data_IF_353929362601
#
_entry.id   IF_353929362601
#
_cell.length_a   1.000
_cell.length_b   1.000
_cell.length_c   1.000
_cell.angle_alpha   90.00
_cell.angle_beta   90.00
_cell.angle_gamma   90.00
#
_symmetry.space_group_name_H-M   'P 1'
#
loop_
_entity.id
_entity.type
_entity.pdbx_description
1 polymer ?
#
# COMPACT_ATOMS: atom_id res chain seq x y z
N UNK A 1 -26.63 -34.36 18.62
CA UNK A 1 -26.04 -34.92 18.16
C UNK A 1 -26.30 -35.72 16.60
N UNK A 2 -27.40 -36.36 16.43
CA UNK A 2 -27.78 -36.53 15.34
C UNK A 2 -28.10 -35.63 13.84
N UNK A 3 -28.95 -34.65 14.73
CA UNK A 3 -29.16 -33.56 13.94
C UNK A 3 -27.95 -32.57 13.10
N UNK A 4 -27.04 -32.61 13.93
CA UNK A 4 -25.68 -32.17 13.41
C UNK A 4 -25.06 -33.19 12.41
N UNK A 5 -25.18 -33.99 12.71
CA UNK A 5 -24.30 -35.34 11.80
C UNK A 5 -25.21 -35.44 10.18
N UNK A 6 -26.46 -35.30 10.87
CA UNK A 6 -26.94 -34.83 9.31
C UNK A 6 -26.84 -33.87 8.15
N UNK A 7 -26.92 -32.75 9.28
CA UNK A 7 -26.63 -31.55 8.32
C UNK A 7 -25.74 -31.30 7.88
N UNK A 8 -24.34 -31.58 8.82
CA UNK A 8 -23.30 -31.83 7.89
C UNK A 8 -22.87 -32.97 6.57
N UNK A 9 -23.65 -34.22 6.79
CA UNK A 9 -23.46 -34.88 5.31
C UNK A 9 -24.12 -34.14 4.51
N UNK A 10 -25.15 -33.80 4.23
CA UNK A 10 -26.08 -32.72 3.69
C UNK A 10 -24.94 -31.45 3.17
N UNK A 11 -24.27 -30.69 4.07
CA UNK A 11 -23.17 -29.66 3.75
C UNK A 11 -22.06 -30.09 3.53
N UNK A 12 -21.41 -31.49 3.31
CA UNK A 12 -20.39 -32.14 3.75
C UNK A 12 -19.51 -30.95 2.29
N UNK A 13 -19.86 -31.22 0.94
CA UNK A 13 -19.59 -30.59 -0.53
C UNK A 13 -19.08 -29.37 -0.71
N UNK A 14 -19.20 -28.50 0.22
CA UNK A 14 -18.86 -27.29 0.75
C UNK A 14 -17.69 -27.10 1.88
N UNK A 15 -17.68 -28.12 2.53
CA UNK A 15 -16.54 -28.33 3.24
C UNK A 15 -15.15 -29.00 2.73
N UNK A 16 -15.14 -29.32 1.23
CA UNK A 16 -14.12 -29.54 1.20
C UNK A 16 -12.71 -28.48 0.89
N UNK A 17 -11.51 -28.80 0.89
CA UNK A 17 -10.69 -28.07 0.99
C UNK A 17 -9.22 -28.51 0.03
N UNK A 18 -9.14 -27.63 -0.41
CA UNK A 18 -8.37 -28.16 -1.82
C UNK A 18 -6.51 -28.52 -1.31
N UNK A 19 -6.18 -27.40 -0.47
CA UNK A 19 -4.31 -27.88 0.08
C UNK A 19 -4.40 -27.41 2.01
N UNK A 20 -4.02 -28.14 2.24
CA UNK A 20 -3.92 -28.32 3.52
C UNK A 20 -3.72 -26.24 4.28
N UNK A 21 -4.14 -25.84 5.45
CA UNK A 21 -4.19 -25.15 5.64
C UNK A 21 -3.41 -25.28 7.51
N UNK A 22 -3.26 -24.12 7.86
CA UNK A 22 -3.13 -24.31 9.58
C UNK A 22 -3.39 -22.81 9.96
N UNK A 23 -4.42 -23.37 11.33
CA UNK A 23 -4.31 -22.61 12.38
C UNK A 23 -3.50 -22.09 13.60
N UNK A 24 -2.86 -21.04 13.51
CA UNK A 24 -2.29 -20.43 14.30
C UNK A 24 -2.16 -19.19 15.56
N UNK A 25 -2.14 -19.39 16.87
CA UNK A 25 -2.00 -18.00 17.70
C UNK A 25 -0.08 -17.41 16.81
N UNK A 26 -0.07 -16.29 17.53
CA UNK A 26 1.20 -15.37 17.04
C UNK A 26 1.35 -14.39 18.40
N UNK A 27 2.72 -13.92 18.69
CA UNK A 27 3.11 -13.10 19.21
C UNK A 27 3.74 -11.96 17.89
N UNK A 28 3.82 -10.81 17.60
CA UNK A 28 4.61 -10.01 16.75
C UNK A 28 4.67 -8.78 17.33
N UNK A 29 5.83 -8.54 17.52
CA UNK A 29 6.64 -6.62 18.13
C UNK A 29 7.03 -6.33 17.09
N UNK A 30 7.32 -5.40 17.37
CA UNK A 30 7.97 -4.19 16.26
C UNK A 30 8.34 -3.46 16.97
N UNK A 31 9.76 -3.45 16.82
CA UNK A 31 10.59 -2.26 17.38
C UNK A 31 10.77 -1.19 16.91
N UNK A 32 10.53 0.02 17.95
CA UNK A 32 10.19 1.20 17.52
C UNK A 32 11.20 2.20 18.79
N UNK A 33 11.56 3.25 17.97
CA UNK A 33 12.46 4.12 18.75
C UNK A 33 12.17 4.31 20.44
N UNK A 34 13.05 4.17 21.13
CA UNK A 34 12.54 4.20 22.64
C UNK A 34 12.17 6.05 22.22
N UNK A 35 11.63 6.34 23.77
CA UNK A 35 11.66 7.67 24.40
C UNK A 35 13.44 8.29 24.57
N UNK A 36 14.60 7.35 25.11
CA UNK A 36 15.70 8.01 24.89
C UNK A 36 16.18 7.81 23.65
N UNK A 37 15.91 7.33 22.71
CA UNK A 37 16.38 7.31 20.84
C UNK A 37 15.73 8.59 21.06
N UNK A 38 14.92 8.96 21.17
CA UNK A 38 14.12 10.10 20.43
C UNK A 38 14.51 11.46 21.02
N UNK A 39 15.40 11.73 22.53
CA UNK A 39 15.74 12.35 22.91
C UNK A 39 16.97 12.55 22.69
N UNK A 40 18.02 11.70 21.85
CA UNK A 40 19.39 11.80 21.64
C UNK A 40 19.24 12.08 20.34
N UNK A 41 18.39 12.08 19.14
CA UNK A 41 18.33 12.61 18.16
C UNK A 41 17.81 13.81 18.13
N UNK A 42 16.62 14.49 19.13
CA UNK A 42 16.55 15.41 19.33
C UNK A 42 17.13 16.68 19.53
N UNK A 43 18.41 16.25 20.10
CA UNK A 43 19.75 16.86 20.96
C UNK A 43 20.58 17.00 19.78
N UNK A 44 21.06 15.83 19.27
CA UNK A 44 21.60 16.14 17.83
C UNK A 44 21.33 16.79 16.62
N UNK A 45 20.14 17.10 16.75
CA UNK A 45 19.16 17.62 15.85
C UNK A 45 19.59 19.06 16.32
N UNK A 46 19.04 19.66 17.35
CA UNK A 46 19.24 20.69 18.01
C UNK A 46 20.67 21.39 17.54
N UNK A 47 21.85 20.15 17.72
CA UNK A 47 23.33 21.16 17.89
C UNK A 47 23.17 21.22 16.20
N UNK A 48 22.78 20.54 15.37
CA UNK A 48 22.91 20.65 13.48
C UNK A 48 22.26 22.10 13.55
N UNK A 49 20.72 22.16 13.95
CA UNK A 49 19.89 23.27 13.62
C UNK A 49 20.88 24.58 14.34
N UNK A 50 21.83 24.73 14.48
CA UNK A 50 22.59 25.63 15.51
C UNK A 50 23.93 25.97 14.43
N UNK A 51 23.91 24.84 14.03
CA UNK A 51 25.23 25.18 13.27
C UNK A 51 24.73 25.65 11.70
N UNK A 52 23.55 25.29 11.48
CA UNK A 52 22.51 25.58 10.35
C UNK A 52 22.18 26.79 9.87
N UNK A 53 21.76 27.55 11.30
CA UNK A 53 21.21 28.72 11.40
C UNK A 53 22.48 30.25 11.01
N UNK A 54 24.08 29.21 10.87
CA UNK A 54 24.80 30.78 10.89
C UNK A 54 25.69 29.78 9.64
N UNK A 55 25.80 28.76 9.60
CA UNK A 55 26.20 28.34 8.11
C UNK A 55 26.14 29.37 7.04
N UNK A 56 27.38 29.70 5.78
CA UNK A 56 26.98 30.33 4.99
C UNK A 56 27.25 29.62 3.67
N UNK A 57 28.00 28.33 3.54
CA UNK A 57 27.28 27.21 2.76
C UNK A 57 27.04 25.50 3.86
N UNK A 58 25.83 25.22 3.46
CA UNK A 58 25.26 24.51 4.87
C UNK A 58 25.76 22.88 4.59
N UNK A 59 26.63 22.76 3.57
CA UNK A 59 26.50 21.54 2.72
C UNK A 59 27.19 20.44 3.83
N UNK A 60 28.23 20.84 4.70
CA UNK A 60 28.88 19.67 5.68
C UNK A 60 27.80 19.74 6.51
N UNK A 61 27.28 20.88 6.85
CA UNK A 61 26.03 20.41 8.33
C UNK A 61 25.29 19.39 7.71
N UNK A 62 24.59 19.31 6.32
CA UNK A 62 23.27 18.52 5.93
C UNK A 62 24.36 16.99 6.20
N UNK A 63 25.02 16.94 5.20
CA UNK A 63 26.29 15.81 5.23
C UNK A 63 26.43 15.59 6.65
N UNK A 64 26.79 15.80 7.26
CA UNK A 64 26.98 15.34 8.60
C UNK A 64 25.68 14.97 9.60
N UNK A 65 24.54 15.68 9.45
CA UNK A 65 23.28 15.41 10.13
C UNK A 65 22.92 13.68 9.16
N UNK A 66 23.33 13.48 8.18
CA UNK A 66 22.77 12.36 7.81
C UNK A 66 21.08 12.57 7.49
N UNK A 67 20.68 13.92 6.61
CA UNK A 67 19.47 14.28 6.23
C UNK A 67 19.23 13.33 5.05
N UNK A 68 17.97 13.19 5.30
CA UNK A 68 17.12 12.06 3.81
C UNK A 68 17.42 12.93 2.62
N UNK A 69 17.41 14.30 2.68
CA UNK A 69 17.21 15.48 1.91
C UNK A 69 18.74 16.01 1.53
N UNK A 70 18.74 15.70 -0.22
CA UNK A 70 20.30 16.31 -0.60
C UNK A 70 20.27 17.90 -0.42
N UNK A 71 21.20 18.00 -0.61
CA UNK A 71 21.55 19.60 0.01
C UNK A 71 22.78 20.21 -1.99
N UNK A 72 21.94 20.71 -2.64
CA UNK A 72 22.67 20.90 -4.37
C UNK A 72 22.94 22.07 -3.79
N UNK A 73 22.72 23.29 -3.14
CA UNK A 73 23.43 24.76 -3.27
C UNK A 73 23.24 25.53 -4.78
N UNK A 74 22.04 25.11 -5.12
CA UNK A 74 21.36 25.85 -6.78
C UNK A 74 20.25 25.90 -6.72
N UNK A 75 19.54 27.01 -6.87
CA UNK A 75 17.84 27.01 -7.04
C UNK A 75 17.21 25.83 -7.47
N UNK A 76 16.39 25.32 -6.72
CA UNK A 76 15.14 24.38 -7.85
C UNK A 76 14.14 24.31 -7.69
N UNK A 77 12.95 24.11 -8.05
CA UNK A 77 11.34 23.47 -7.78
C UNK A 77 11.22 23.79 -6.47
N UNK A 78 10.22 24.32 -5.98
CA UNK A 78 9.63 23.61 -4.56
C UNK A 78 9.33 22.38 -4.81
N UNK A 79 9.06 21.48 -5.81
CA UNK A 79 8.63 20.17 -6.13
C UNK A 79 9.77 19.26 -6.01
N UNK A 80 10.67 19.54 -5.99
CA UNK A 80 12.28 18.92 -5.60
C UNK A 80 12.24 18.03 -3.87
N UNK A 81 11.80 18.92 -3.30
CA UNK A 81 11.02 18.72 -1.71
C UNK A 81 10.17 17.85 -1.54
N UNK A 82 10.18 16.94 -0.30
CA UNK A 82 9.12 16.13 -0.18
C UNK A 82 8.14 16.86 0.76
N UNK A 83 6.65 17.17 0.25
CA UNK A 83 5.40 17.88 0.72
C UNK A 83 5.36 18.61 2.24
N UNK A 84 5.82 17.38 3.20
CA UNK A 84 5.95 18.20 4.64
C UNK A 84 6.81 19.82 4.58
N UNK A 85 7.98 19.10 3.72
CA UNK A 85 9.24 20.21 3.54
C UNK A 85 8.61 21.50 3.04
N UNK A 86 7.88 21.14 1.58
CA UNK A 86 7.14 22.00 1.00
C UNK A 86 6.90 22.97 1.56
N UNK A 87 5.66 22.44 2.47
CA UNK A 87 4.79 23.57 3.87
C UNK A 87 5.63 24.21 4.26
N UNK A 88 6.87 23.89 4.70
CA UNK A 88 7.93 24.55 5.50
C UNK A 88 8.26 25.71 4.51
N UNK A 89 8.59 25.40 3.86
CA UNK A 89 9.04 26.53 2.97
C UNK A 89 8.05 27.43 2.51
N UNK A 90 6.97 27.16 2.25
CA UNK A 90 5.85 28.21 2.47
C UNK A 90 5.69 29.19 3.45
N UNK A 91 5.73 28.57 4.77
CA UNK A 91 5.85 29.57 6.00
C UNK A 91 7.54 30.28 6.46
N UNK A 92 8.34 29.60 5.71
CA UNK A 92 9.63 30.48 6.12
C UNK A 92 9.98 31.89 5.57
N UNK A 93 10.77 32.37 6.47
CA UNK A 93 10.84 33.43 5.54
C UNK A 93 12.67 33.19 4.86
N UNK A 94 13.30 33.76 4.17
CA UNK A 94 14.47 34.07 3.38
C UNK A 94 15.56 34.29 4.47
N UNK A 95 16.38 33.11 4.99
CA UNK A 95 17.45 33.67 6.08
C UNK A 95 17.41 32.68 7.47
N UNK A 96 16.22 32.60 7.50
CA UNK A 96 15.85 31.92 8.64
C UNK A 96 15.75 30.38 8.78
N UNK A 97 15.85 30.00 10.02
CA UNK A 97 15.85 28.56 10.25
C UNK A 97 14.67 27.92 11.35
N UNK A 98 13.82 27.32 10.44
CA UNK A 98 12.39 26.84 11.63
C UNK A 98 12.79 26.36 12.90
N UNK A 99 11.58 25.81 13.48
CA UNK A 99 11.90 25.10 14.29
C UNK A 99 12.11 23.64 14.57
N UNK A 100 12.74 22.83 15.35
CA UNK A 100 12.52 21.33 14.82
C UNK A 100 11.28 20.86 14.95
N UNK A 101 10.60 20.46 13.93
CA UNK A 101 9.45 19.92 13.35
C UNK A 101 9.67 17.94 13.45
N UNK A 102 8.79 17.58 14.05
CA UNK A 102 7.95 16.43 13.73
C UNK A 102 7.38 16.22 12.86
N UNK A 103 7.60 15.03 12.19
CA UNK A 103 6.35 14.42 10.97
C UNK A 103 6.02 13.27 11.69
N UNK A 104 5.05 12.78 12.33
CA UNK A 104 4.53 11.51 12.96
C UNK A 104 3.88 10.92 11.06
N UNK A 105 3.62 11.03 10.43
CA UNK A 105 3.52 10.11 9.09
C UNK A 105 4.55 9.29 8.70
N UNK A 106 6.02 10.08 8.41
CA UNK A 106 7.16 9.32 7.73
C UNK A 106 8.02 8.67 9.47
N UNK A 107 7.38 9.65 10.36
CA UNK A 107 8.85 9.74 11.84
C UNK A 107 9.95 9.85 11.48
N UNK A 108 9.91 11.31 11.14
CA UNK A 108 10.95 11.88 11.33
C UNK A 108 11.21 13.36 11.78
N UNK A 109 12.49 13.48 12.17
CA UNK A 109 12.75 15.22 12.27
C UNK A 109 13.23 16.21 11.80
N UNK A 110 12.22 16.90 11.37
CA UNK A 110 13.19 18.01 10.22
C UNK A 110 12.93 19.41 11.01
N UNK A 111 14.15 19.87 10.42
CA UNK A 111 14.43 21.48 10.01
C UNK A 111 14.46 21.54 8.88
N UNK A 112 14.21 22.97 8.39
CA UNK A 112 14.10 24.09 7.39
C UNK A 112 15.58 25.32 7.65
N UNK A 113 16.45 25.50 6.93
CA UNK A 113 16.90 26.49 6.50
C UNK A 113 16.72 27.41 5.19
N UNK A 114 15.56 28.50 4.82
CA UNK A 114 15.56 29.06 3.60
C UNK A 114 16.71 30.08 3.13
N UNK A 115 17.76 29.75 2.41
CA UNK A 115 18.82 29.94 1.95
C UNK A 115 18.13 31.21 0.67
N UNK A 116 17.19 31.11 0.13
CA UNK A 116 17.05 32.29 -0.84
C UNK A 116 15.88 31.61 -1.07
N UNK A 117 14.96 32.56 -2.05
CA UNK A 117 13.44 32.52 -3.09
C UNK A 117 14.20 33.20 -3.87
N UNK A 118 13.94 33.07 -4.94
CA UNK A 118 14.15 34.29 -6.57
C UNK A 118 12.79 33.45 -7.59
N UNK A 119 12.79 34.81 -8.38
CA UNK A 119 11.75 34.21 -9.83
C UNK A 119 12.86 34.05 -10.67
N UNK A 120 13.03 32.62 -11.16
CA UNK A 120 14.13 32.34 -12.03
C UNK A 120 13.20 31.26 -13.10
N UNK A 121 14.14 31.36 -14.06
CA UNK A 121 12.86 30.59 -15.72
C UNK A 121 13.61 29.21 -15.58
N UNK A 122 13.09 28.41 -15.71
CA UNK A 122 12.79 26.88 -15.19
C UNK A 122 13.17 26.31 -16.66
N UNK A 123 13.38 26.89 -17.73
CA UNK A 123 14.12 26.60 -18.97
C UNK A 123 14.95 27.77 -19.59
N UNK A 124 16.24 26.88 -19.81
CA UNK A 124 17.28 28.38 -20.31
C UNK A 124 17.87 28.18 -21.62
N UNK A 125 17.77 29.03 -23.02
CA UNK A 125 19.05 28.42 -23.80
C UNK A 125 20.15 29.39 -23.51
N UNK A 126 21.21 28.55 -24.08
CA UNK A 126 22.34 29.37 -23.62
C UNK A 126 23.43 28.27 -25.08
N UNK A 127 24.43 28.85 -25.56
CA UNK A 127 25.92 28.22 -26.10
C UNK A 127 26.78 28.18 -24.79
N UNK A 128 28.11 26.90 -24.95
CA UNK A 128 28.69 27.18 -24.19
C UNK A 128 30.15 26.54 -25.10
N UNK A 129 31.35 27.03 -24.50
CA UNK A 129 32.52 26.49 -25.26
C UNK A 129 33.18 26.29 -24.08
N UNK A 130 33.56 25.19 -24.08
CA UNK A 130 34.52 24.52 -22.96
C UNK A 130 35.99 25.51 -23.21
N UNK A 131 36.71 25.39 -22.68
CA UNK A 131 37.97 26.26 -23.29
C UNK A 131 39.35 25.42 -22.11
N UNK A 132 39.76 24.33 -22.57
CA UNK A 132 40.93 23.58 -22.01
C UNK A 132 42.05 24.43 -22.47
N UNK A 133 43.30 23.78 -21.60
CA UNK A 133 44.46 24.17 -21.87
C UNK A 133 45.58 22.81 -20.93
N UNK A 134 46.89 22.84 -21.93
CA UNK A 134 48.20 22.22 -21.32
C UNK A 134 48.43 22.79 -19.48
N UNK A 135 48.45 23.49 -19.13
CA UNK A 135 48.10 23.79 -17.65
C UNK A 135 46.68 24.87 -17.41
N UNK A 136 46.15 25.06 -16.07
CA UNK A 136 45.32 25.29 -15.69
C UNK A 136 45.47 27.25 -16.31
N UNK A 137 46.85 27.50 -16.04
CA UNK A 137 47.27 28.97 -16.46
C UNK A 137 46.67 29.09 -18.17
N UNK A 138 46.81 28.27 -18.28
CA UNK A 138 47.00 28.99 -20.57
C UNK A 138 45.49 28.42 -20.65
N UNK A 139 44.76 27.69 -20.10
CA UNK A 139 42.87 27.77 -20.54
C UNK A 139 42.56 28.83 -19.80
N UNK A 140 42.67 29.50 -18.33
CA UNK A 140 42.56 30.82 -18.27
C UNK A 140 42.66 31.96 -19.24
N UNK A 141 43.94 32.20 -19.63
CA UNK A 141 44.48 33.18 -20.72
C UNK A 141 43.81 32.77 -21.80
N UNK A 142 43.39 31.57 -22.71
CA UNK A 142 42.70 30.91 -24.05
C UNK A 142 41.49 31.89 -23.33
N UNK A 143 40.79 31.31 -22.15
CA UNK A 143 39.30 31.71 -21.94
C UNK A 143 38.86 33.72 -22.21
N UNK A 144 39.57 34.17 -21.29
CA UNK A 144 39.76 35.99 -21.58
C UNK A 144 39.95 36.05 -22.76
N UNK A 145 40.75 35.90 -23.84
CA UNK A 145 40.86 35.94 -24.84
C UNK A 145 39.15 35.18 -25.89
N UNK A 146 39.08 34.30 -25.72
CA UNK A 146 37.31 34.08 -26.33
C UNK A 146 36.28 35.18 -25.73
N UNK A 147 36.73 34.86 -24.39
CA UNK A 147 35.63 35.94 -23.61
C UNK A 147 35.70 37.06 -24.62
N UNK A 148 37.12 37.82 -25.02
CA UNK A 148 37.15 39.24 -25.00
C UNK A 148 36.43 39.44 -26.67
N UNK A 149 36.92 38.22 -27.52
CA UNK A 149 36.49 38.01 -28.92
C UNK A 149 34.86 38.00 -29.48
N UNK A 150 34.50 37.36 -27.84
CA UNK A 150 32.86 36.78 -27.91
C UNK A 150 31.82 38.21 -27.60
N UNK A 151 32.59 39.18 -26.76
CA UNK A 151 32.09 40.50 -26.10
C UNK A 151 32.60 41.67 -27.58
N UNK A 152 33.30 41.66 -28.24
CA UNK A 152 33.20 42.42 -29.04
C UNK A 152 32.64 41.82 -30.57
N UNK A 153 32.25 40.68 -31.48
CA UNK A 153 31.78 40.23 -31.79
C UNK A 153 31.25 38.84 -31.55
N UNK A 154 29.57 38.42 -31.15
CA UNK A 154 29.22 37.41 -31.06
C UNK A 154 28.63 36.70 -32.27
N UNK A 155 28.84 37.06 -33.06
CA UNK A 155 28.78 36.23 -34.67
C UNK A 155 29.76 35.15 -34.67
N UNK A 156 31.01 35.21 -33.97
CA UNK A 156 32.31 34.83 -34.56
C UNK A 156 31.68 33.48 -33.19
N UNK A 157 30.69 32.93 -32.71
CA UNK A 157 30.54 32.31 -31.88
C UNK A 157 30.99 30.67 -32.46
N UNK A 158 30.37 30.33 -33.72
CA UNK A 158 30.33 29.18 -34.21
C UNK A 158 32.08 28.83 -34.42
N UNK A 159 32.29 29.51 -35.43
CA UNK A 159 34.02 29.92 -35.55
C UNK A 159 34.65 28.90 -34.74
N UNK A 160 34.54 29.85 -33.29
CA UNK A 160 35.65 30.15 -32.69
C UNK A 160 35.21 28.78 -31.64
N UNK A 161 34.09 28.29 -31.55
CA UNK A 161 33.64 27.35 -31.34
C UNK A 161 33.95 25.51 -31.85
N UNK A 162 34.07 25.46 -33.65
CA UNK A 162 34.72 24.75 -34.27
C UNK A 162 36.58 24.71 -34.25
N UNK A 163 36.81 25.66 -33.85
CA UNK A 163 38.59 26.13 -33.38
C UNK A 163 39.07 24.86 -32.30
N UNK A 164 38.12 24.90 -31.23
CA UNK A 164 38.11 23.94 -30.30
C UNK A 164 37.38 22.43 -30.13
N UNK A 165 37.09 22.54 -31.37
CA UNK A 165 36.48 21.04 -31.57
C UNK A 165 35.00 20.70 -31.18
N UNK A 166 34.59 21.76 -30.93
CA UNK A 166 33.15 21.70 -30.43
C UNK A 166 32.20 22.36 -31.70
N UNK A 167 30.60 22.07 -31.79
CA UNK A 167 29.90 22.73 -32.62
C UNK A 167 29.36 23.91 -32.28
N UNK A 168 29.47 24.34 -31.27
CA UNK A 168 28.85 25.71 -30.27
C UNK A 168 27.45 25.71 -30.46
N UNK A 169 26.71 24.82 -30.64
CA UNK A 169 24.91 24.39 -31.01
C UNK A 169 24.57 25.13 -30.10
N UNK A 170 23.21 25.98 -29.45
CA UNK A 170 22.36 26.44 -28.70
C UNK A 170 21.93 24.94 -27.90
N UNK A 171 21.89 24.73 -27.04
CA UNK A 171 21.22 23.52 -25.55
C UNK A 171 20.15 24.43 -24.59
N UNK A 172 19.33 23.65 -25.02
CA UNK A 172 18.23 23.83 -23.81
C UNK A 172 18.70 22.89 -21.78
N UNK A 173 18.82 24.33 -20.90
CA UNK A 173 19.12 23.27 -19.83
C UNK A 173 17.32 23.54 -18.55
N UNK A 174 17.03 22.65 -18.28
CA UNK A 174 15.53 22.61 -17.62
C UNK A 174 15.81 21.97 -16.52
N UNK A 175 15.64 22.97 -15.33
CA UNK A 175 15.91 22.25 -13.71
C UNK A 175 15.41 20.88 -13.64
N UNK A 176 14.43 20.24 -14.30
CA UNK A 176 14.18 19.02 -13.92
C UNK A 176 15.34 18.21 -14.08
N UNK A 177 16.46 18.58 -14.72
CA UNK A 177 17.76 18.02 -15.23
C UNK A 177 18.66 17.99 -14.28
N UNK A 178 18.29 18.80 -13.25
CA UNK A 178 19.77 18.81 -11.96
C UNK A 178 18.99 18.49 -10.57
N UNK A 179 17.34 18.57 -10.55
CA UNK A 179 16.68 19.28 -9.19
C UNK A 179 16.84 18.03 -8.31
N UNK A 180 17.18 16.90 -9.05
CA UNK A 180 16.65 15.63 -7.87
C UNK A 180 18.13 14.85 -8.36
N UNK A 181 18.91 15.39 -9.09
CA UNK A 181 20.72 15.01 -8.47
C UNK A 181 20.87 14.56 -6.92
N UNK A 182 21.42 13.42 -6.40
CA UNK A 182 22.21 13.00 -5.15
C UNK A 182 23.25 14.44 -4.67
N UNK A 183 24.37 14.79 -5.47
CA UNK A 183 25.07 15.77 -5.22
C UNK A 183 25.71 16.31 -6.19
N UNK A 184 25.79 17.43 -5.98
CA UNK A 184 26.74 18.22 -7.45
C UNK A 184 28.08 19.00 -7.05
N UNK A 185 29.23 18.83 -7.81
CA UNK A 185 30.75 19.42 -7.74
C UNK A 185 30.42 21.15 -7.64
N UNK A 186 31.57 21.63 -7.07
CA UNK A 186 31.70 22.88 -7.59
C UNK A 186 31.29 23.59 -8.78
N UNK A 187 32.45 22.51 -9.47
CA UNK A 187 32.19 23.52 -11.15
C UNK A 187 30.47 23.38 -11.40
N UNK A 188 30.39 22.32 -11.48
CA UNK A 188 28.67 22.17 -12.10
C UNK A 188 27.68 23.15 -10.64
N UNK A 189 27.78 23.57 -9.90
CA UNK A 189 27.37 24.78 -9.08
C UNK A 189 27.30 25.97 -9.71
N UNK A 190 28.90 26.13 -9.62
CA UNK A 190 29.44 27.06 -10.56
C UNK A 190 28.67 27.44 -11.64
N UNK A 191 28.28 26.75 -12.65
CA UNK A 191 27.80 26.78 -14.30
C UNK A 191 26.71 26.87 -14.20
N UNK A 192 25.45 25.58 -13.06
CA UNK A 192 24.09 26.31 -12.95
C UNK A 192 23.97 27.39 -12.42
N UNK A 193 24.42 27.89 -11.35
CA UNK A 193 24.28 29.14 -10.92
C UNK A 193 24.39 30.13 -11.84
N UNK A 194 25.56 30.35 -12.65
CA UNK A 194 25.64 31.03 -13.74
C UNK A 194 24.66 31.63 -14.96
N UNK A 195 24.05 30.48 -15.09
CA UNK A 195 23.22 29.99 -16.35
C UNK A 195 21.70 30.30 -15.57
N UNK A 196 21.59 30.03 -14.27
CA UNK A 196 19.68 30.71 -13.46
C UNK A 196 20.10 32.17 -13.30
N UNK A 197 21.37 32.68 -13.06
CA UNK A 197 20.99 33.97 -12.61
C UNK A 197 21.59 35.07 -13.53
N UNK A 198 22.22 34.73 -14.20
CA UNK A 198 22.44 35.73 -16.20
C UNK A 198 21.28 36.21 -16.48
N UNK A 199 21.11 37.26 -17.32
CA UNK A 199 20.24 37.66 -18.26
C UNK A 199 20.06 37.05 -19.56
N UNK A 200 19.06 37.50 -20.78
CA UNK A 200 19.16 37.14 -22.15
C UNK A 200 20.48 37.35 -22.62
N UNK A 201 21.52 37.51 -23.65
CA UNK A 201 22.26 37.78 -23.86
C UNK A 201 23.42 38.30 -23.24
N UNK A 202 23.68 37.69 -22.20
CA UNK A 202 24.98 38.30 -21.33
C UNK A 202 26.15 36.84 -21.16
N UNK A 203 26.72 37.20 -21.57
CA UNK A 203 28.13 36.43 -21.53
C UNK A 203 29.14 36.26 -20.29
N UNK A 204 29.08 34.68 -19.91
CA UNK A 204 30.29 34.64 -18.48
C UNK A 204 31.15 33.48 -19.51
N UNK A 205 32.51 34.38 -18.31
CA UNK A 205 33.69 33.26 -18.36
C UNK A 205 33.48 32.61 -16.85
N UNK A 206 33.51 31.16 -16.73
CA UNK A 206 32.96 30.08 -15.93
C UNK A 206 34.28 29.55 -15.44
N UNK A 207 35.26 29.58 -14.34
CA UNK A 207 36.38 28.53 -13.94
C UNK A 207 36.02 27.77 -13.53
N UNK A 208 36.70 26.51 -13.85
CA UNK A 208 36.43 25.02 -13.35
C UNK A 208 37.69 24.23 -13.23
N UNK A 209 37.35 23.29 -12.32
CA UNK A 209 39.13 22.72 -12.39
C UNK A 209 39.67 22.03 -13.59
N UNK A 210 38.71 22.17 -14.48
CA UNK A 210 39.22 21.22 -15.71
C UNK A 210 39.67 22.37 -16.84
N UNK A 211 39.49 23.90 -16.33
CA UNK A 211 39.87 25.18 -17.18
C UNK A 211 38.68 26.04 -17.13
N UNK A 212 37.76 26.51 -18.23
CA UNK A 212 36.72 27.40 -18.45
C UNK A 212 35.31 26.85 -19.43
N UNK A 213 34.40 27.62 -18.75
CA UNK A 213 33.45 27.53 -19.91
C UNK A 213 32.85 28.65 -19.94
N UNK A 214 32.42 29.11 -21.48
CA UNK A 214 32.24 30.58 -21.51
C UNK A 214 31.18 30.25 -22.19
N UNK A 215 29.84 30.86 -21.43
CA UNK A 215 28.56 30.72 -22.00
C UNK A 215 27.94 32.40 -22.21
N UNK A 216 26.67 32.06 -23.01
CA UNK A 216 25.88 32.94 -22.98
C UNK A 216 24.42 32.47 -23.49
N UNK A 217 23.90 32.94 -22.57
CA UNK A 217 22.75 32.84 -22.50
C UNK A 217 21.55 33.75 -23.66
N UNK A 218 21.02 32.55 -23.98
CA UNK A 218 19.95 33.41 -25.80
C UNK A 218 18.88 33.09 -25.34
N UNK A 219 17.89 32.13 -24.19
CA UNK A 219 16.29 32.67 -24.19
C UNK A 219 16.69 32.13 -23.04
N UNK A 220 15.30 32.50 -22.60
CA UNK A 220 14.79 32.47 -20.78
C UNK A 220 13.26 31.89 -21.04
N UNK A 221 12.31 30.69 -20.84
CA UNK A 221 11.00 31.01 -20.43
C UNK A 221 10.62 30.20 -19.70
N UNK A 222 9.20 29.98 -18.98
CA UNK A 222 8.42 29.41 -18.20
C UNK A 222 10.00 30.11 -16.63
N UNK A 223 9.38 31.49 -16.27
CA UNK A 223 9.30 31.50 -15.12
C UNK A 223 8.68 31.33 -13.86
N UNK A 224 9.67 30.55 -13.15
CA UNK A 224 8.89 30.30 -12.12
C UNK A 224 9.63 30.48 -10.37
N UNK A 225 9.09 30.70 -9.49
CA UNK A 225 9.86 30.57 -7.88
C UNK A 225 10.40 29.56 -7.85
N UNK A 226 11.91 29.67 -7.58
CA UNK A 226 12.75 28.75 -7.62
C UNK A 226 13.44 29.06 -5.57
N UNK A 227 14.32 27.57 -5.33
CA UNK A 227 14.46 27.94 -3.90
C UNK A 227 15.51 27.27 -3.92
N UNK A 228 16.26 27.87 -2.72
CA UNK A 228 17.53 27.32 -2.18
C UNK A 228 17.15 27.12 -0.67
N UNK A 229 17.10 25.58 -0.01
CA UNK A 229 16.68 25.22 1.00
C UNK A 229 17.84 23.90 1.24
N UNK A 230 18.35 24.39 2.68
CA UNK A 230 18.68 23.30 3.65
C UNK A 230 18.21 22.39 4.40
N UNK A 231 18.08 20.95 4.30
CA UNK A 231 16.84 20.40 4.81
C UNK A 231 17.70 19.46 5.64
N UNK A 232 17.34 19.64 6.86
CA UNK A 232 17.80 18.29 7.79
C UNK A 232 16.66 17.45 8.36
N UNK A 233 16.53 16.12 7.48
CA UNK A 233 15.45 15.67 7.76
C UNK A 233 15.98 13.53 7.58
N UNK A 234 16.12 13.60 9.23
CA UNK A 234 16.05 12.84 9.92
C UNK A 234 15.25 11.25 10.63
N UNK A 235 15.11 10.21 10.10
CA UNK A 235 14.09 9.34 10.44
C UNK A 235 14.34 8.73 12.33
N UNK A 236 13.34 8.88 12.62
CA UNK A 236 13.66 8.60 14.10
C UNK A 236 13.29 6.82 14.19
N UNK A 237 15.05 6.51 14.20
CA UNK A 237 14.97 5.29 14.18
C UNK A 237 15.43 4.74 15.65
N UNK A 238 15.10 3.10 16.34
CA UNK A 238 15.79 2.83 17.02
C UNK A 238 17.22 2.20 17.11
N UNK A 239 17.63 2.81 18.26
CA UNK A 239 18.95 2.60 18.78
C UNK A 239 19.67 1.08 18.98
N UNK A 240 20.79 0.49 18.58
CA UNK A 240 21.22 -0.97 18.93
C UNK A 240 20.65 -0.70 20.39
N UNK A 241 20.92 -0.61 21.80
CA UNK A 241 20.65 -0.63 22.49
C UNK A 241 18.92 -0.99 23.11
N UNK A 242 18.10 -0.58 22.13
CA UNK A 242 16.61 -0.40 22.78
C UNK A 242 16.40 -2.19 21.67
N UNK A 243 16.94 -1.64 21.04
CA UNK A 243 16.44 -3.21 19.76
C UNK A 243 17.30 -4.31 20.58
N UNK A 244 18.15 -4.77 21.10
CA UNK A 244 19.12 -5.14 22.33
C UNK A 244 18.05 -5.29 23.49
N UNK A 245 17.52 -4.27 24.00
CA UNK A 245 16.76 -4.97 25.09
C UNK A 245 15.51 -5.56 24.97
N UNK A 246 14.56 -4.58 23.32
CA UNK A 246 13.64 -5.64 22.79
C UNK A 246 13.48 -6.84 22.57
N UNK A 247 14.81 -7.42 21.92
CA UNK A 247 15.77 -8.82 21.73
C UNK A 247 15.23 -9.47 23.13
N UNK A 248 16.02 -9.19 23.69
CA UNK A 248 16.48 -10.12 25.12
C UNK A 248 14.92 -10.48 25.61
N UNK A 249 14.05 -9.04 26.02
CA UNK A 249 12.62 -9.62 26.71
C UNK A 249 11.66 -10.38 25.43
N UNK A 250 12.26 -10.35 24.31
CA UNK A 250 11.32 -11.18 23.49
C UNK A 250 11.84 -12.48 23.77
N UNK A 251 12.74 -12.89 23.22
CA UNK A 251 13.52 -14.23 23.74
C UNK A 251 13.54 -14.75 24.90
N UNK A 252 13.80 -13.69 25.77
CA UNK A 252 12.98 -14.39 27.27
C UNK A 252 11.71 -15.35 27.35
N UNK A 253 10.89 -14.21 26.71
CA UNK A 253 9.48 -14.43 26.77
C UNK A 253 9.05 -16.02 25.94
N UNK A 254 9.67 -16.11 24.83
CA UNK A 254 10.26 -17.23 23.92
C UNK A 254 10.29 -18.45 24.94
N UNK A 255 11.90 -18.15 25.25
CA UNK A 255 12.36 -19.21 26.09
C UNK A 255 11.09 -20.04 27.57
N UNK A 256 10.23 -19.09 28.15
CA UNK A 256 9.49 -19.10 29.18
C UNK A 256 8.29 -19.82 28.77
N UNK A 257 7.70 -19.94 27.42
CA UNK A 257 6.74 -19.60 26.79
C UNK A 257 6.55 -20.72 25.80
N UNK A 258 6.97 -22.58 26.44
CA UNK A 258 6.98 -23.27 25.20
C UNK A 258 5.72 -24.38 24.76
N UNK A 259 4.75 -23.53 25.09
CA UNK A 259 3.62 -24.57 25.02
C UNK A 259 2.57 -23.19 24.51
N UNK A 260 1.50 -23.10 23.76
CA UNK A 260 0.55 -22.47 23.29
C UNK A 260 -0.09 -21.83 24.71
N UNK A 261 -0.71 -22.26 25.49
CA UNK A 261 -1.62 -21.98 26.85
C UNK A 261 -0.44 -20.62 27.60
N UNK A 262 1.01 -21.37 27.86
CA UNK A 262 1.83 -20.55 28.41
C UNK A 262 2.16 -19.39 27.20
N UNK A 263 2.33 -19.29 26.60
CA UNK A 263 2.53 -18.33 25.40
C UNK A 263 0.70 -16.73 25.63
N UNK A 264 -0.12 -17.90 25.67
CA UNK A 264 -1.14 -16.70 26.03
C UNK A 264 -1.21 -16.18 27.43
N UNK A 265 -1.08 -16.98 28.58
CA UNK A 265 -1.31 -16.83 29.54
C UNK A 265 -0.49 -15.69 30.42
N UNK A 266 1.51 -16.01 29.80
CA UNK A 266 2.31 -14.99 30.04
C UNK A 266 2.37 -13.69 29.21
N UNK A 267 1.92 -13.63 27.92
CA UNK A 267 1.86 -11.97 27.26
C UNK A 267 1.86 -11.17 27.63
N UNK A 268 0.43 -11.33 28.95
CA UNK A 268 0.26 -9.68 29.33
C UNK A 268 1.73 -9.47 30.35
N UNK A 269 2.36 -10.38 30.81
CA UNK A 269 3.24 -9.82 31.97
C UNK A 269 4.27 -9.24 31.30
N UNK A 270 4.74 -9.50 29.91
CA UNK A 270 5.62 -9.25 29.17
C UNK A 270 5.34 -7.91 28.19
N UNK A 271 3.50 -7.65 28.42
CA UNK A 271 3.25 -6.39 27.63
C UNK A 271 2.92 -6.53 26.02
N UNK A 272 2.83 -7.79 25.88
CA UNK A 272 2.34 -8.84 24.42
C UNK A 272 1.17 -9.06 24.51
N UNK A 273 0.63 -9.25 23.32
CA UNK A 273 -1.00 -9.69 23.36
C UNK A 273 -0.44 -10.51 22.01
N UNK A 274 -1.60 -11.59 22.11
CA UNK A 274 -2.03 -12.92 21.40
C UNK A 274 -2.57 -12.93 20.36
N UNK A 275 -2.26 -12.69 19.02
CA UNK A 275 -2.79 -13.00 18.19
C UNK A 275 -3.17 -14.17 17.83
N UNK A 276 -4.56 -14.40 17.14
CA UNK A 276 -4.49 -15.73 15.89
C UNK A 276 -4.93 -15.42 14.38
N UNK A 277 -4.55 -16.65 13.63
CA UNK A 277 -5.18 -16.62 11.91
C UNK A 277 -5.35 -18.02 11.63
N UNK A 278 -6.48 -17.92 11.44
CA UNK A 278 -6.74 -19.22 10.95
C UNK A 278 -6.69 -19.42 9.23
N UNK A 279 -6.48 -20.81 9.00
CA UNK A 279 -6.34 -21.05 7.50
C UNK A 279 -5.40 -20.50 6.58
N UNK A 280 -3.95 -20.30 7.58
CA UNK A 280 -2.73 -20.00 6.77
C UNK A 280 -2.61 -20.80 5.95
N UNK A 281 -2.02 -20.29 4.71
CA UNK A 281 -2.00 -20.86 3.54
C UNK A 281 -0.32 -21.19 3.15
N UNK A 282 0.11 -22.30 1.84
CA UNK A 282 1.69 -22.44 1.50
C UNK A 282 1.84 -21.00 0.68
N UNK A 283 0.59 -20.58 -0.18
CA UNK A 283 0.49 -19.38 -1.07
C UNK A 283 0.73 -18.24 -0.37
N UNK A 284 0.60 -18.00 0.95
CA UNK A 284 0.76 -16.86 1.57
C UNK A 284 2.30 -16.41 1.13
N UNK A 285 2.74 -14.60 1.11
CA UNK A 285 3.53 -14.61 1.23
C UNK A 285 4.57 -13.71 2.46
N UNK A 286 3.77 -13.69 3.60
CA UNK A 286 3.29 -12.79 5.20
C UNK A 286 2.84 -13.67 5.75
N UNK A 287 3.33 -13.92 7.22
CA UNK A 287 3.04 -14.32 8.28
C UNK A 287 2.53 -13.47 9.50
N UNK A 288 1.39 -13.34 10.49
CA UNK A 288 1.59 -12.30 10.96
C UNK A 288 0.83 -10.50 10.12
N UNK A 289 1.13 -10.56 9.42
CA UNK A 289 1.12 -9.11 8.02
C UNK A 289 2.70 -8.54 8.33
N UNK A 290 3.71 -9.45 8.53
CA UNK A 290 5.07 -9.47 8.26
C UNK A 290 5.56 -9.57 7.09
N UNK A 291 6.72 -8.80 6.18
CA UNK A 291 7.67 -8.97 5.85
C UNK A 291 8.56 -10.09 6.02
N UNK A 292 9.54 -10.50 5.36
CA UNK A 292 10.51 -11.41 5.97
C UNK A 292 10.72 -12.74 6.26
N UNK A 293 9.74 -13.62 6.54
CA UNK A 293 8.63 -14.01 7.29
C UNK A 293 8.30 -15.79 6.56
N UNK A 294 9.75 -15.73 6.02
CA UNK A 294 9.60 -17.01 4.82
C UNK A 294 10.10 -18.24 5.58
N UNK A 295 11.02 -18.46 7.22
CA UNK A 295 11.61 -19.11 7.99
C UNK A 295 10.41 -19.42 8.97
N UNK A 296 9.36 -18.26 9.39
CA UNK A 296 8.71 -18.64 10.48
C UNK A 296 7.40 -19.41 9.29
N UNK A 297 7.38 -19.52 8.26
CA UNK A 297 6.06 -19.92 7.14
C UNK A 297 6.43 -21.55 6.81
N UNK A 298 7.51 -21.91 6.90
CA UNK A 298 8.26 -23.20 6.29
C UNK A 298 7.87 -23.95 8.26
N UNK A 299 8.46 -23.05 9.16
CA UNK A 299 7.94 -23.68 10.37
C UNK A 299 6.52 -24.37 10.80
N UNK A 300 5.91 -23.33 10.35
CA UNK A 300 4.46 -23.71 10.78
C UNK A 300 3.79 -25.11 9.58
N UNK A 301 4.24 -25.03 8.33
CA UNK A 301 4.19 -26.12 7.84
C UNK A 301 4.88 -27.61 8.21
N UNK A 302 5.77 -27.25 8.57
CA UNK A 302 6.72 -28.71 9.08
C UNK A 302 6.61 -28.89 10.45
N UNK A 303 5.70 -28.14 10.81
CA UNK A 303 6.19 -28.56 12.80
C UNK A 303 4.32 -29.34 13.07
N UNK A 304 4.62 -30.05 14.01
CA UNK A 304 2.80 -30.65 14.73
C UNK A 304 2.20 -30.02 16.00
N UNK A 305 1.04 -29.54 15.87
CA UNK A 305 -0.13 -29.73 16.51
C UNK A 305 0.30 -29.48 18.01
N UNK A 306 0.60 -28.03 18.51
CA UNK A 306 0.72 -27.76 19.82
C UNK A 306 2.30 -27.57 19.63
N UNK A 307 3.03 -26.94 18.83
CA UNK A 307 4.42 -26.94 18.66
C UNK A 307 4.21 -25.73 19.03
N UNK A 308 5.01 -24.69 19.53
CA UNK A 308 6.10 -23.29 19.54
C UNK A 308 6.70 -23.13 18.56
N UNK A 309 7.03 -21.97 17.68
CA UNK A 309 8.38 -21.76 17.04
C UNK A 309 9.87 -21.26 18.25
N UNK A 310 10.79 -20.99 17.52
CA UNK A 310 12.01 -20.45 17.78
C UNK A 310 11.29 -19.05 17.61
N UNK A 311 11.75 -18.36 18.15
CA UNK A 311 12.06 -16.18 18.20
C UNK A 311 12.14 -16.39 16.10
N UNK A 312 11.76 -15.90 15.94
CA UNK A 312 12.30 -15.29 14.54
C UNK A 312 12.39 -13.59 13.92
N UNK A 313 13.44 -12.96 13.79
CA UNK A 313 13.38 -11.69 13.05
C UNK A 313 13.15 -11.73 11.84
N UNK A 314 11.84 -10.36 11.54
CA UNK A 314 11.36 -10.27 10.69
C UNK A 314 11.25 -8.62 10.35
N UNK A 315 10.69 -8.69 9.05
CA UNK A 315 10.38 -7.44 8.43
C UNK A 315 11.95 -6.72 7.97
N UNK A 316 12.38 -5.70 7.93
CA UNK A 316 13.61 -4.84 7.95
C UNK A 316 14.61 -5.04 9.41
N UNK A 317 14.85 -6.30 9.85
CA UNK A 317 15.14 -6.45 10.88
C UNK A 317 14.54 -5.45 12.28
N UNK A 318 13.29 -5.10 11.95
CA UNK A 318 12.64 -4.04 12.86
C UNK A 318 11.62 -5.17 13.75
N UNK A 319 11.26 -6.22 13.19
CA UNK A 319 10.22 -7.36 14.02
C UNK A 319 10.49 -8.59 14.78
N UNK A 320 10.23 -8.57 15.70
CA UNK A 320 10.25 -9.67 16.47
C UNK A 320 8.79 -11.10 16.47
N UNK A 321 8.78 -12.61 15.69
CA UNK A 321 7.83 -13.21 15.66
C UNK A 321 7.87 -14.37 16.86
N UNK A 322 6.76 -14.99 17.13
CA UNK A 322 6.71 -16.22 17.40
C UNK A 322 5.26 -16.80 17.17
N UNK A 323 5.19 -17.80 17.06
CA UNK A 323 4.28 -18.52 16.11
C UNK A 323 3.88 -19.88 17.23
N UNK A 324 2.77 -20.28 17.61
CA UNK A 324 2.34 -21.33 17.90
C UNK A 324 0.75 -22.06 17.37
N UNK A 325 1.39 -22.96 16.60
CA UNK A 325 0.97 -24.15 15.39
C UNK A 325 -1.12 -24.79 16.27
N UNK A 326 -1.94 -24.55 16.19
CA UNK A 326 -3.10 -24.94 17.16
C UNK A 326 -3.83 -26.06 16.59
N UNK A 327 -3.77 -25.36 14.93
CA UNK A 327 -4.39 -26.85 14.19
C UNK A 327 -4.02 -26.43 12.99
N UNK A 328 -3.73 -28.62 12.06
CA UNK A 328 -3.46 -28.76 11.06
C UNK A 328 -4.69 -29.05 10.50
N UNK A 329 -5.16 -28.40 9.70
CA UNK A 329 -6.18 -28.96 8.38
C UNK A 329 -5.96 -29.39 6.92
N UNK A 330 -5.56 -30.92 7.07
CA UNK A 330 -5.33 -32.14 5.93
C UNK A 330 -6.39 -31.34 4.61
N UNK A 331 -5.44 -31.60 3.24
CA UNK A 331 -6.34 -31.33 2.06
C UNK A 331 -7.96 -32.73 2.38
N UNK A 332 -8.69 -32.13 1.68
CA UNK A 332 -9.99 -33.32 1.94
C UNK A 332 -11.34 -32.65 2.36
N UNK A 333 -12.18 -33.25 3.31
CA UNK A 333 -12.92 -32.85 3.93
C UNK A 333 -13.35 -32.28 5.37
N UNK A 334 -12.98 -30.95 5.99
CA UNK A 334 -13.18 -30.58 7.14
C UNK A 334 -14.21 -31.65 7.99
N UNK A 335 -13.68 -31.87 8.99
CA UNK A 335 -14.56 -32.84 10.40
C UNK A 335 -15.64 -31.55 10.70
N UNK A 336 -16.85 -32.36 11.35
CA UNK A 336 -17.54 -31.90 11.73
C UNK A 336 -17.01 -31.78 13.52
N UNK A 337 -15.70 -32.37 13.81
CA UNK A 337 -15.45 -32.04 15.19
C UNK A 337 -14.59 -30.63 14.72
N UNK A 338 -14.04 -29.89 13.88
CA UNK A 338 -13.79 -28.73 13.77
C UNK A 338 -14.54 -28.03 13.85
N UNK A 339 -13.66 -26.46 15.00
CA UNK A 339 -14.88 -25.92 15.82
C UNK A 339 -15.35 -24.69 14.91
N UNK A 340 -15.49 -24.44 13.76
CA UNK A 340 -15.63 -23.57 13.08
C UNK A 340 -16.60 -24.29 11.70
N UNK A 341 -16.36 -25.73 11.44
CA UNK A 341 -17.50 -26.23 10.81
C UNK A 341 -18.93 -26.56 11.40
N UNK A 342 -18.37 -26.95 12.99
CA UNK A 342 -19.25 -27.50 13.90
C UNK A 342 -19.98 -26.18 14.67
N UNK A 343 -19.96 -24.62 13.77
CA UNK A 343 -20.58 -23.55 14.62
C UNK A 343 -21.22 -23.61 12.94
N UNK A 344 -20.85 -23.71 11.84
CA UNK A 344 -21.81 -23.08 10.94
C UNK A 344 -22.85 -24.70 10.67
N UNK A 345 -22.21 -25.65 10.76
CA UNK A 345 -23.50 -26.89 10.71
C UNK A 345 -24.82 -26.42 11.56
N UNK A 346 -24.50 -25.84 13.26
CA UNK A 346 -24.94 -25.79 14.15
C UNK A 346 -25.37 -24.21 13.73
N UNK A 347 -25.28 -23.42 13.63
CA UNK A 347 -26.46 -22.19 12.73
C UNK A 347 -27.06 -23.19 11.66
N UNK A 348 -27.04 -23.54 10.85
CA UNK A 348 -28.13 -24.37 10.06
C UNK A 348 -28.89 -25.30 10.52
N UNK A 349 -28.65 -26.06 11.84
CA UNK A 349 -29.84 -26.92 12.10
C UNK A 349 -30.73 -26.05 13.20
N UNK A 350 -30.14 -25.14 13.67
CA UNK A 350 -30.67 -23.84 14.61
C UNK A 350 -31.74 -23.16 13.65
N UNK A 351 -31.26 -22.97 12.10
CA UNK A 351 -32.18 -22.45 11.16
C UNK A 351 -33.33 -23.45 11.06
N UNK A 352 -33.05 -24.77 10.36
CA UNK A 352 -34.03 -25.54 10.09
C UNK A 352 -35.17 -26.22 10.72
N UNK A 353 -34.49 -26.19 12.65
CA UNK A 353 -35.46 -26.48 13.59
C UNK A 353 -36.58 -24.98 13.92
N UNK A 354 -35.92 -24.05 13.97
CA UNK A 354 -36.59 -22.61 13.59
C UNK A 354 -37.73 -22.88 12.61
N UNK A 355 -37.37 -23.26 11.49
CA UNK A 355 -38.13 -23.12 10.32
C UNK A 355 -39.83 -23.86 10.57
N UNK A 356 -38.77 -25.40 10.90
CA UNK A 356 -39.70 -26.61 11.08
C UNK A 356 -40.87 -26.02 12.06
N UNK A 357 -40.69 -25.35 13.44
CA UNK A 357 -41.49 -24.72 14.11
C UNK A 357 -42.28 -23.92 13.36
N UNK A 358 -41.78 -22.95 12.97
CA UNK A 358 -42.37 -21.96 11.83
C UNK A 358 -43.75 -22.38 11.15
N UNK A 359 -43.80 -24.13 10.60
CA UNK A 359 -44.11 -24.34 9.57
C UNK A 359 -45.19 -24.60 10.22
N UNK A 360 -45.34 -25.22 11.47
CA UNK A 360 -45.98 -25.84 12.40
C UNK A 360 -47.20 -25.15 12.59
N UNK A 361 -46.69 -23.95 13.50
CA UNK A 361 -46.98 -22.70 13.89
C UNK A 361 -48.05 -22.62 12.75
N UNK A 362 -47.57 -22.55 10.90
CA UNK A 362 -48.60 -21.86 10.40
C UNK A 362 -49.10 -22.64 9.55
N UNK A 363 -49.67 -24.28 9.91
CA UNK A 363 -49.95 -25.00 9.71
C UNK A 363 -51.75 -24.62 9.22
N UNK A 364 -52.25 -24.84 8.25
CA UNK A 364 -53.80 -24.90 8.03
C UNK A 364 -54.27 -23.55 7.71
N UNK A 365 -53.05 -22.54 7.89
CA UNK A 365 -53.28 -20.94 7.18
C UNK A 365 -53.38 -21.32 5.41
N UNK A 366 -54.29 -20.43 5.47
CA UNK A 366 -55.42 -20.55 3.62
C UNK A 366 -55.35 -19.08 3.43
N UNK A 367 -54.91 -17.75 4.14
CA UNK A 367 -55.29 -16.79 3.52
C UNK A 367 -54.05 -15.31 4.22
N UNK A 368 -53.65 -14.90 3.66
CA UNK A 368 -52.91 -13.51 4.26
C UNK A 368 -52.88 -13.02 5.70
N UNK A 369 -54.44 -13.08 5.60
CA UNK A 369 -55.14 -12.44 7.28
C UNK A 369 -54.87 -13.40 8.17
N UNK A 370 -54.75 -14.79 7.78
CA UNK A 370 -54.44 -15.59 8.70
C UNK A 370 -53.07 -16.02 9.08
N UNK A 371 -52.26 -15.74 8.56
CA UNK A 371 -51.04 -15.79 8.79
C UNK A 371 -50.56 -14.42 9.66
N UNK A 372 -51.48 -13.46 9.35
CA UNK A 372 -50.91 -11.82 10.54
C UNK A 372 -52.15 -12.26 11.65
N UNK A 373 -52.52 -13.23 11.73
CA UNK A 373 -53.36 -13.24 12.76
C UNK A 373 -52.51 -14.63 13.70
N UNK A 374 -51.67 -15.35 13.29
CA UNK A 374 -50.53 -15.79 13.74
C UNK A 374 -49.46 -15.52 13.89
N UNK A 375 -48.87 -14.20 13.57
CA UNK A 375 -47.98 -12.90 14.14
C UNK A 375 -47.11 -12.98 12.95
N UNK A 376 -47.43 -13.06 11.76
CA UNK A 376 -46.74 -12.91 9.87
C UNK A 376 -46.53 -12.11 10.16
N UNK A 377 -45.46 -11.23 9.57
CA UNK A 377 -45.52 -9.77 9.09
C UNK A 377 -45.81 -9.81 7.26
N UNK A 378 -46.66 -9.50 7.18
CA UNK A 378 -46.86 -8.69 5.56
C UNK A 378 -45.99 -7.57 4.87
N UNK A 379 -45.00 -7.97 3.66
CA UNK A 379 -44.72 -7.20 2.63
C UNK A 379 -44.87 -7.01 0.98
N UNK A 380 -45.36 -6.06 0.79
CA UNK A 380 -45.52 -6.42 -1.13
C UNK A 380 -43.74 -6.23 -1.32
N UNK A 381 -43.96 -7.70 -2.47
CA UNK A 381 -42.21 -8.13 -2.96
C UNK A 381 -43.23 -8.23 -4.62
N UNK A 382 -42.59 -6.49 -5.36
CA UNK A 382 -42.88 -6.18 -6.79
C UNK A 382 -41.64 -7.21 -7.52
N UNK A 383 -41.90 -7.64 -8.94
CA UNK A 383 -41.15 -7.53 -9.67
C UNK A 383 -40.18 -8.76 -9.43
N UNK A 384 -40.82 -10.05 -9.17
CA UNK A 384 -40.39 -11.16 -8.76
C UNK A 384 -40.11 -11.97 -10.50
N UNK A 385 -39.05 -12.05 -10.82
CA UNK A 385 -37.92 -12.49 -11.88
C UNK A 385 -37.53 -13.67 -11.56
N UNK A 386 -36.94 -14.66 -12.67
CA UNK A 386 -36.17 -15.83 -13.06
C UNK A 386 -34.41 -14.85 -12.74
N UNK A 387 -34.17 -13.66 -13.11
CA UNK A 387 -33.10 -13.13 -13.83
C UNK A 387 -32.41 -12.59 -12.46
N UNK A 388 -32.96 -12.38 -10.91
CA UNK A 388 -32.84 -11.95 -9.78
C UNK A 388 -33.45 -12.89 -8.76
N UNK A 389 -32.82 -13.31 -8.09
CA UNK A 389 -33.48 -14.33 -6.64
C UNK A 389 -34.36 -13.41 -6.14
N UNK A 390 -35.20 -13.02 -5.91
CA UNK A 390 -36.07 -12.40 -4.95
C UNK A 390 -35.69 -12.43 -3.74
N UNK A 391 -35.56 -10.64 -3.25
CA UNK A 391 -35.26 -9.88 -2.50
C UNK A 391 -36.05 -9.61 -1.43
N UNK A 392 -36.52 -9.72 -0.37
CA UNK A 392 -37.02 -9.86 0.95
C UNK A 392 -36.54 -8.42 1.83
N UNK A 393 -37.01 -7.12 1.34
CA UNK A 393 -36.74 -6.12 2.60
C UNK A 393 -36.65 -6.36 4.05
N UNK A 394 -37.68 -6.76 4.82
CA UNK A 394 -38.15 -7.27 6.22
C UNK A 394 -37.20 -7.92 6.68
N UNK A 395 -36.59 -8.87 5.56
CA UNK A 395 -35.52 -9.96 6.55
C UNK A 395 -34.43 -9.75 6.16
N UNK A 396 -34.01 -8.43 5.07
CA UNK A 396 -32.58 -7.86 4.08
C UNK A 396 -32.24 -8.95 3.70
N UNK A 397 -33.28 -10.22 2.88
CA UNK A 397 -32.46 -11.31 2.27
C UNK A 397 -32.89 -11.70 1.38
N UNK A 398 -32.10 -12.27 0.50
CA UNK A 398 -31.83 -13.18 -1.03
C UNK A 398 -32.96 -14.65 -0.48
N UNK A 399 -33.86 -14.82 -1.61
CA UNK A 399 -34.53 -15.73 -1.03
C UNK A 399 -35.34 -16.70 -2.05
N UNK A 400 -33.86 -17.19 -2.70
CA UNK A 400 -34.47 -17.90 -4.44
C UNK A 400 -35.20 -19.08 -4.47
N UNK A 401 -36.01 -19.77 -2.80
CA UNK A 401 -36.65 -21.06 -3.13
C UNK A 401 -38.03 -20.12 -2.94
N UNK A 402 -38.08 -18.94 -2.16
CA UNK A 402 -39.47 -18.16 -2.58
C UNK A 402 -39.67 -17.59 -4.19
N UNK A 403 -38.72 -17.26 -4.83
CA UNK A 403 -38.84 -17.16 -6.51
C UNK A 403 -39.30 -18.61 -7.18
N UNK A 404 -39.16 -19.64 -7.10
CA UNK A 404 -39.35 -20.58 -7.43
C UNK A 404 -41.15 -21.35 -7.00
N UNK A 405 -41.41 -20.82 -5.84
CA UNK A 405 -42.66 -21.05 -5.05
C UNK A 405 -43.50 -20.59 -5.93
N UNK A 406 -43.02 -19.11 -5.51
CA UNK A 406 -44.00 -17.96 -7.02
C UNK A 406 -44.51 -18.23 -7.91
N UNK A 407 -43.26 -18.32 -9.02
CA UNK A 407 -43.23 -18.82 -9.97
C UNK A 407 -44.50 -20.21 -10.23
N UNK A 408 -44.63 -21.32 -9.71
CA UNK A 408 -45.12 -22.59 -9.39
C UNK A 408 -46.74 -21.81 -8.81
N UNK A 409 -47.01 -20.78 -8.61
CA UNK A 409 -48.34 -20.30 -8.01
C UNK A 409 -48.98 -19.38 -8.89
N UNK A 410 -50.47 -19.90 -9.27
CA UNK A 410 -51.46 -18.70 -9.76
C UNK A 410 -51.60 -17.74 -9.46
N UNK A 411 -51.87 -16.53 -10.78
CA UNK A 411 -52.90 -15.23 -10.09
C UNK A 411 -53.75 -15.76 -9.07
N UNK A 412 -54.09 -14.56 -8.23
CA UNK A 412 -54.84 -14.73 -7.46
C UNK A 412 -54.68 -15.90 -5.94
N UNK A 413 -54.10 -16.75 -6.29
CA UNK A 413 -54.19 -17.84 -4.91
C UNK A 413 -52.94 -17.59 -4.12
N UNK A 414 -53.47 -17.82 -2.87
CA UNK A 414 -52.59 -18.04 -1.55
C UNK A 414 -51.16 -19.73 -2.04
N UNK A 415 -50.42 -19.44 -1.09
CA UNK A 415 -49.59 -20.71 -1.21
C UNK A 415 -49.66 -21.72 -0.55
N UNK A 416 -50.15 -22.71 -1.27
CA UNK A 416 -50.51 -23.93 -0.93
C UNK A 416 -49.83 -24.32 0.56
N UNK A 417 -48.16 -24.37 1.22
CA UNK A 417 -48.02 -24.63 1.28
C UNK A 417 -46.43 -23.35 2.14
N UNK A 418 -46.27 -23.29 3.23
CA UNK A 418 -45.13 -22.18 3.66
C UNK A 418 -43.57 -22.55 3.19
N UNK A 419 -42.94 -21.92 2.75
CA UNK A 419 -41.68 -22.22 1.78
C UNK A 419 -40.85 -21.58 3.05
N UNK A 420 -39.86 -22.74 3.50
CA UNK A 420 -38.39 -22.35 3.98
C UNK A 420 -37.32 -21.54 3.23
N UNK A 421 -36.97 -20.45 3.57
CA UNK A 421 -36.25 -19.38 2.63
C UNK A 421 -35.33 -18.70 3.36
N UNK A 422 -34.21 -18.26 3.11
CA UNK A 422 -32.81 -17.90 4.03
C UNK A 422 -32.84 -17.84 5.36
N UNK A 423 -34.32 -16.62 5.06
CA UNK A 423 -33.84 -15.95 6.62
C UNK A 423 -35.66 -15.69 7.33
N UNK A 424 -36.15 -16.61 6.60
CA UNK A 424 -37.98 -16.89 7.11
C UNK A 424 -38.71 -17.89 6.35
N UNK A 425 -39.37 -17.63 7.16
CA UNK A 425 -40.48 -19.13 6.26
C UNK A 425 -41.90 -18.27 5.72
N UNK A 426 -42.14 -18.38 4.32
CA UNK A 426 -43.04 -17.52 3.59
C UNK A 426 -44.20 -18.24 3.07
N UNK A 427 -45.36 -17.00 3.63
CA UNK A 427 -46.65 -17.58 2.97
C UNK A 427 -46.89 -16.38 1.98
N UNK A 428 -47.37 -16.75 0.77
CA UNK A 428 -47.29 -15.47 -0.20
C UNK A 428 -49.14 -15.50 -1.29
N UNK A 429 -49.63 -14.29 -1.53
CA UNK A 429 -50.36 -14.26 -2.36
C UNK A 429 -49.99 -13.93 -3.54
N UNK A 430 -50.12 -14.66 -5.06
CA UNK A 430 -49.95 -14.29 -6.06
C UNK A 430 -50.52 -12.83 -6.24
N UNK A 431 -50.49 -11.17 -6.15
CA UNK A 431 -51.48 -10.72 -6.97
C UNK A 431 -52.10 -10.45 -8.24
N UNK A 432 -50.44 -10.44 -9.13
CA UNK A 432 -50.50 -10.11 -10.47
C UNK A 432 -49.48 -11.03 -10.91
N UNK A 433 -49.46 -11.51 -12.29
CA UNK A 433 -48.55 -11.86 -13.10
C UNK A 433 -48.45 -11.31 -14.68
N UNK A 434 -47.92 -11.48 -15.43
CA UNK A 434 -47.84 -10.69 -16.36
C UNK A 434 -46.33 -10.40 -17.06
N UNK A 435 -46.25 -10.85 -18.29
CA UNK A 435 -44.92 -10.47 -18.93
C UNK A 435 -44.38 -8.97 -18.47
N UNK A 436 -43.18 -8.40 -18.70
CA UNK A 436 -43.06 -6.63 -18.43
C UNK A 436 -43.72 -6.04 -19.76
N UNK A 437 -44.58 -4.81 -19.92
CA UNK A 437 -44.86 -4.44 -20.92
C UNK A 437 -43.87 -3.96 -21.75
N UNK A 438 -43.55 -3.63 -23.28
CA UNK A 438 -42.66 -3.33 -24.06
C UNK A 438 -41.11 -4.77 -23.88
N UNK A 439 -41.25 -5.35 -22.85
CA UNK A 439 -40.07 -6.34 -22.87
C UNK A 439 -40.35 -7.87 -24.38
N UNK A 440 -40.25 -7.73 -25.11
CA UNK A 440 -40.23 -9.16 -26.07
C UNK A 440 -39.19 -10.08 -26.16
N UNK A 441 -39.05 -11.21 -25.76
CA UNK A 441 -38.11 -12.06 -26.00
C UNK A 441 -37.77 -11.98 -27.01
N UNK A 442 -36.06 -11.83 -26.72
CA UNK A 442 -35.37 -12.07 -28.12
C UNK A 442 -34.26 -13.00 -27.95
N UNK A 443 -34.48 -13.94 -28.66
CA UNK A 443 -33.37 -15.01 -28.48
C UNK A 443 -31.83 -14.95 -29.06
N UNK A 444 -31.81 -13.87 -29.70
CA UNK A 444 -30.44 -13.61 -29.44
C UNK A 444 -29.57 -13.05 -28.35
N UNK A 445 -30.56 -11.90 -27.37
CA UNK A 445 -29.72 -11.34 -26.39
C UNK A 445 -29.93 -12.47 -25.40
N UNK A 446 -30.95 -13.11 -25.08
CA UNK A 446 -30.94 -14.30 -24.12
C UNK A 446 -29.90 -15.44 -24.36
N UNK A 447 -29.47 -16.05 -26.04
CA UNK A 447 -27.93 -16.36 -26.52
C UNK A 447 -27.07 -15.94 -25.96
N UNK A 448 -26.65 -14.80 -25.99
CA UNK A 448 -25.46 -13.95 -25.83
C UNK A 448 -25.49 -13.35 -24.09
N UNK A 449 -26.69 -13.31 -23.47
CA UNK A 449 -26.48 -13.92 -21.85
C UNK A 449 -26.13 -15.21 -21.15
N UNK A 450 -26.63 -15.93 -22.18
CA UNK A 450 -25.90 -17.65 -21.99
C UNK A 450 -24.48 -17.92 -22.23
N UNK A 451 -24.35 -17.30 -23.25
CA UNK A 451 -22.62 -17.23 -23.40
C UNK A 451 -21.88 -16.63 -22.87
N UNK A 452 -22.48 -15.27 -22.73
CA UNK A 452 -21.48 -14.65 -21.21
C UNK A 452 -21.58 -15.12 -19.96
N UNK A 453 -23.06 -15.97 -19.47
CA UNK A 453 -22.85 -16.41 -18.17
C UNK A 453 -21.73 -17.83 -18.31
N UNK A 454 -21.74 -18.44 -19.60
CA UNK A 454 -21.20 -19.82 -19.78
C UNK A 454 -19.84 -19.26 -20.04
N UNK A 455 -18.94 -18.37 -20.34
CA UNK A 455 -17.85 -17.58 -20.60
C UNK A 455 -17.47 -17.07 -18.78
N UNK A 456 -18.12 -16.39 -18.19
CA UNK A 456 -18.22 -16.31 -16.68
C UNK A 456 -17.54 -17.54 -15.74
N UNK A 457 -18.76 -18.63 -16.42
CA UNK A 457 -18.23 -20.15 -15.70
C UNK A 457 -16.91 -20.87 -15.72
N UNK A 458 -16.88 -20.66 -17.63
CA UNK A 458 -15.81 -21.38 -18.05
C UNK A 458 -14.15 -20.41 -17.02
N UNK A 459 -14.34 -19.32 -16.95
CA UNK A 459 -13.41 -19.01 -15.84
C UNK A 459 -12.57 -19.65 -15.05
N UNK A 460 -13.89 -19.80 -14.59
CA UNK A 460 -13.59 -20.85 -12.91
C UNK A 460 -13.22 -22.10 -13.13
N UNK A 461 -12.81 -22.58 -14.85
CA UNK A 461 -11.98 -23.72 -15.31
C UNK A 461 -10.61 -23.90 -14.92
N UNK A 462 -10.19 -22.93 -14.91
CA UNK A 462 -8.70 -22.90 -14.82
C UNK A 462 -8.70 -23.25 -13.09
N UNK A 463 -9.26 -22.91 -12.04
CA UNK A 463 -9.01 -23.41 -10.99
C UNK A 463 -9.19 -24.83 -10.75
N UNK A 464 -10.34 -25.47 -11.58
CA UNK A 464 -10.92 -27.00 -12.02
C UNK A 464 -9.81 -27.73 -13.01
N UNK A 465 -8.75 -27.32 -13.18
CA UNK A 465 -7.51 -27.86 -13.77
C UNK A 465 -6.58 -27.83 -12.53
N UNK A 466 -6.67 -26.45 -12.12
CA UNK A 466 -4.88 -26.69 -10.70
C UNK A 466 -5.55 -28.14 -9.83
N UNK A 467 -6.98 -28.13 -9.59
CA UNK A 467 -7.28 -28.99 -8.52
C UNK A 467 -7.16 -30.49 -9.19
N UNK A 468 -7.49 -30.69 -10.39
CA UNK A 468 -7.23 -31.73 -10.97
C UNK A 468 -6.27 -32.53 -11.81
N UNK A 469 -5.12 -31.71 -11.29
CA UNK A 469 -3.55 -31.78 -11.90
C UNK A 469 -2.66 -32.16 -10.69
N UNK A 470 -3.61 -31.90 -9.16
CA UNK A 470 -2.81 -32.09 -8.17
C UNK A 470 -1.58 -31.34 -7.91
N UNK A 471 -1.65 -29.88 -8.35
CA UNK A 471 0.04 -29.04 -8.26
C UNK A 471 -0.25 -28.79 -6.81
N UNK A 472 1.16 -29.34 -6.32
CA UNK A 472 1.66 -28.84 -5.12
C UNK A 472 2.55 -27.32 -4.86
N UNK A 473 1.87 -26.96 -4.17
CA UNK A 473 2.45 -25.26 -4.16
C UNK A 473 3.99 -25.76 -3.20
N UNK A 474 5.35 -25.97 -3.47
CA UNK A 474 6.38 -25.67 -2.79
C UNK A 474 7.04 -24.02 -3.09
N UNK A 475 6.73 -23.56 -3.71
CA UNK A 475 7.21 -22.06 -4.21
C UNK A 475 8.26 -21.56 -2.42
N UNK A 476 7.07 -21.67 -1.10
CA UNK A 476 7.25 -21.12 0.29
C UNK A 476 8.46 -21.64 0.48
N UNK A 477 8.83 -22.65 -0.01
CA UNK A 477 10.46 -23.27 0.74
C UNK A 477 11.49 -22.72 -0.19
N UNK A 478 10.97 -21.30 -1.53
CA UNK A 478 12.67 -21.32 -2.25
C UNK A 478 12.80 -19.49 -2.09
N UNK A 479 11.44 -18.68 -2.26
CA UNK A 479 11.17 -17.49 -2.02
C UNK A 479 11.61 -16.75 -0.42
#
# INVERSE_FOLDING_TARGET
DADLKAKYNELKPRFKQYDETRDIKYVAVRVKASAGDKAALMKQTQDFAAQLATAEDPSEVIRKSGSNVAYLGVPVNKSAFPSDIQSLIDSTSVGTTTAIKENVQDNTLNVLRLMSKAELPDSIEFLAIQVGGDTPEDAHKRADSIYNALSADATQWEAIAKKYGQTGEKTWLTTQQYQYSPSLDADTKAYLNALNYSSVGALKNIQTTAGNIIVKVTNRKAMTTKYVAAVIKTDIAFSKDTYSQAYNKFSQYVSENQTIENLEKNAKKFGYTVESASDTRTTQHYVANLRATRDALKWIFDSKEGAVSPLYECGENDALLVVGLTKIHEKGYRSLDDEQIKEIVKAEVMKDKKAEKIIAKVAGVKSVKDAQAKGGKVATVEQVTFAAPVFVQLTGSSEPALSGAVAATKVGQFSAKPVKGNAGVYLFQVKNSGTRAGVKFDAKSQEMKLAQRNMQMAGNFMQELYIKSDVVDNRYLFY
#
